data_IF_203020476485
#
_entry.id   IF_203020476485
#
_cell.length_a   1.000
_cell.length_b   1.000
_cell.length_c   1.000
_cell.angle_alpha   90.00
_cell.angle_beta   90.00
_cell.angle_gamma   90.00
#
_symmetry.space_group_name_H-M   'P 1'
#
loop_
_entity.id
_entity.type
_entity.pdbx_description
1 polymer ?
#
# COMPACT_ATOMS: atom_id res chain seq x y z
N UNK A 1 -76.25 -8.49 0.44
CA UNK A 1 -74.99 -8.93 -0.40
C UNK A 1 -74.41 -7.81 -0.92
N UNK A 2 -73.43 -6.73 -0.70
CA UNK A 2 -73.31 -5.82 -1.54
C UNK A 2 -71.44 -5.69 -1.80
N UNK A 3 -70.52 -6.09 -2.44
CA UNK A 3 -69.18 -5.20 -2.07
C UNK A 3 -69.13 -4.14 -2.33
N UNK A 4 -67.99 -3.52 -2.03
CA UNK A 4 -67.70 -2.09 -2.05
C UNK A 4 -66.41 -1.78 -1.55
N UNK A 5 -65.35 -2.45 -2.54
CA UNK A 5 -63.99 -1.64 -1.99
C UNK A 5 -64.03 -0.37 -2.19
N UNK A 6 -63.39 0.03 -0.85
CA UNK A 6 -63.39 1.85 -0.42
C UNK A 6 -61.02 1.71 -0.71
N UNK A 7 -61.02 2.50 -1.55
CA UNK A 7 -59.50 2.79 -1.35
C UNK A 7 -58.97 3.23 -0.54
N UNK A 8 -58.03 3.11 0.34
CA UNK A 8 -57.47 4.25 1.26
C UNK A 8 -56.34 4.56 0.95
N UNK A 9 -55.98 6.11 0.55
CA UNK A 9 -54.73 6.95 -0.10
C UNK A 9 -54.12 7.19 1.56
N UNK A 10 -52.87 6.39 1.62
CA UNK A 10 -51.43 7.08 2.33
C UNK A 10 -50.88 7.75 1.94
N UNK A 11 -51.08 9.27 2.07
CA UNK A 11 -50.23 9.96 2.21
C UNK A 11 -49.18 10.25 2.69
N UNK A 12 -47.75 9.73 2.19
CA UNK A 12 -46.33 9.55 2.69
C UNK A 12 -45.85 10.48 3.20
N UNK A 13 -45.56 11.30 3.38
CA UNK A 13 -45.29 13.04 4.29
C UNK A 13 -43.95 12.19 4.89
N UNK A 14 -43.39 11.57 3.44
CA UNK A 14 -41.68 11.27 3.92
C UNK A 14 -40.71 11.94 3.77
N UNK A 15 -40.07 12.56 5.01
CA UNK A 15 -39.19 13.50 4.81
C UNK A 15 -38.10 12.66 4.32
N UNK A 16 -37.25 13.69 3.24
CA UNK A 16 -36.44 12.78 2.56
C UNK A 16 -35.31 13.15 3.30
N UNK A 17 -34.83 11.99 4.52
CA UNK A 17 -33.75 12.46 5.06
C UNK A 17 -32.76 12.10 4.18
N UNK A 18 -32.18 13.30 3.60
CA UNK A 18 -30.67 12.91 3.19
C UNK A 18 -30.08 12.85 4.14
N UNK A 19 -29.78 12.07 4.25
CA UNK A 19 -28.54 11.36 5.31
C UNK A 19 -27.46 12.34 4.39
N UNK A 20 -26.98 13.72 5.27
CA UNK A 20 -25.99 13.67 4.22
C UNK A 20 -24.40 12.98 4.92
N UNK A 21 -24.12 11.61 3.82
CA UNK A 21 -23.07 10.71 4.33
C UNK A 21 -22.28 11.71 5.35
N UNK A 22 -21.77 11.33 5.68
CA UNK A 22 -20.31 12.19 6.59
C UNK A 22 -19.27 12.28 5.38
N UNK A 23 -18.83 13.55 5.31
CA UNK A 23 -17.53 13.66 4.27
C UNK A 23 -16.68 12.73 4.86
N UNK A 24 -16.64 11.62 3.77
CA UNK A 24 -15.08 10.66 4.48
C UNK A 24 -13.87 11.31 3.98
N UNK A 25 -13.13 11.36 4.62
CA UNK A 25 -11.66 12.72 4.59
C UNK A 25 -11.12 12.06 3.58
N UNK A 26 -10.36 12.83 2.68
CA UNK A 26 -9.58 12.34 2.13
C UNK A 26 -8.69 11.69 2.16
N UNK A 27 -8.01 10.87 2.99
CA UNK A 27 -7.50 10.18 3.51
C UNK A 27 -8.50 8.30 4.19
N UNK A 28 -9.50 8.33 4.00
CA UNK A 28 -10.68 7.09 3.42
C UNK A 28 -10.92 7.02 2.57
N UNK A 29 -10.82 8.30 1.31
CA UNK A 29 -11.20 7.89 0.28
C UNK A 29 -9.99 7.40 -0.83
N UNK A 30 -8.89 7.18 0.00
CA UNK A 30 -7.69 6.68 -0.79
C UNK A 30 -7.57 5.30 -0.52
N UNK A 31 -8.39 4.21 -0.01
CA UNK A 31 -8.28 2.99 0.51
C UNK A 31 -9.47 1.92 -0.49
N UNK A 32 -10.20 2.93 -1.23
CA UNK A 32 -10.89 2.40 -2.28
C UNK A 32 -10.55 2.08 -3.38
N UNK A 33 -9.68 2.67 -4.68
CA UNK A 33 -9.29 2.76 -5.16
C UNK A 33 -8.36 1.74 -5.90
N UNK A 34 -9.28 0.20 -6.36
CA UNK A 34 -8.70 -1.03 -7.10
C UNK A 34 -7.33 -1.06 -6.97
N UNK A 35 -7.29 -2.16 -5.76
CA UNK A 35 -6.01 -2.13 -5.06
C UNK A 35 -5.35 -3.55 -5.42
N UNK A 36 -6.62 -4.50 -6.41
CA UNK A 36 -5.26 -5.73 -6.95
C UNK A 36 -4.64 -5.31 -8.21
N UNK A 37 -3.32 -6.64 -8.43
CA UNK A 37 -2.84 -6.14 -9.47
C UNK A 37 -3.62 -6.71 -10.60
N UNK A 38 -3.25 -5.74 -12.08
CA UNK A 38 -3.90 -6.12 -13.74
C UNK A 38 -3.33 -7.60 -13.44
N UNK A 39 -3.71 -8.57 -14.53
CA UNK A 39 -3.49 -9.31 -14.72
C UNK A 39 -1.59 -9.54 -15.66
N UNK A 40 -1.62 -8.09 -16.21
CA UNK A 40 -0.07 -8.09 -16.47
C UNK A 40 0.68 -7.66 -15.41
N UNK A 41 0.46 -7.29 -14.25
CA UNK A 41 0.96 -7.12 -13.49
C UNK A 41 1.48 -7.90 -12.41
N UNK A 42 0.45 -9.05 -12.27
CA UNK A 42 0.45 -10.18 -12.13
C UNK A 42 1.32 -10.98 -12.81
N UNK A 43 1.27 -11.36 -13.99
CA UNK A 43 2.58 -12.32 -14.45
C UNK A 43 3.98 -11.52 -14.50
N UNK A 44 4.01 -10.35 -14.22
CA UNK A 44 4.94 -9.80 -14.34
C UNK A 44 5.68 -9.73 -13.19
N UNK A 45 5.17 -9.92 -12.16
CA UNK A 45 6.13 -10.35 -10.87
C UNK A 45 6.25 -11.53 -10.98
N UNK A 46 5.21 -12.73 -10.99
CA UNK A 46 5.60 -13.64 -11.21
C UNK A 46 6.91 -14.69 -11.99
N UNK A 47 6.63 -13.62 -12.97
CA UNK A 47 8.21 -14.08 -13.94
C UNK A 47 9.26 -13.19 -13.22
N UNK A 48 9.33 -12.55 -12.24
CA UNK A 48 10.26 -11.89 -11.38
C UNK A 48 10.46 -12.96 -10.46
N UNK A 49 9.78 -13.37 -9.84
CA UNK A 49 9.89 -14.58 -8.97
C UNK A 49 11.61 -15.26 -8.70
N UNK A 50 12.79 -15.32 -8.18
CA UNK A 50 13.67 -16.07 -8.67
C UNK A 50 13.02 -17.63 -8.36
N UNK A 51 14.05 -18.55 -9.29
CA UNK A 51 13.82 -20.29 -8.93
C UNK A 51 13.98 -20.71 -7.51
N UNK A 52 12.86 -21.79 -7.08
CA UNK A 52 13.18 -21.94 -5.76
C UNK A 52 12.41 -20.85 -4.61
N UNK A 53 11.43 -20.15 -4.85
CA UNK A 53 10.26 -19.21 -4.42
C UNK A 53 9.18 -19.04 -4.75
N UNK A 54 8.33 -19.00 -4.08
CA UNK A 54 6.97 -19.04 -4.59
C UNK A 54 6.26 -18.08 -4.16
N UNK A 55 5.24 -16.96 -4.64
CA UNK A 55 4.31 -16.19 -4.29
C UNK A 55 3.65 -16.60 -2.66
N UNK A 56 3.81 -15.59 -2.16
CA UNK A 56 2.95 -15.93 -0.38
C UNK A 56 1.87 -15.41 -0.82
N UNK A 57 0.15 -15.96 -0.82
CA UNK A 57 -0.94 -15.59 -1.25
C UNK A 57 -1.65 -14.51 -0.13
N UNK A 58 -2.43 -13.49 -0.58
CA UNK A 58 -2.73 -12.83 1.05
C UNK A 58 -4.13 -13.48 1.28
N UNK A 59 -4.43 -13.97 -0.06
CA UNK A 59 -6.13 -14.75 0.29
C UNK A 59 -6.86 -15.62 0.71
N UNK A 60 -5.80 -16.40 1.47
CA UNK A 60 -6.10 -17.50 2.97
C UNK A 60 -6.49 -16.54 3.88
N UNK A 61 -7.55 -15.48 4.40
CA UNK A 61 -7.06 -15.32 5.50
C UNK A 61 -7.84 -16.19 6.59
N UNK A 62 -7.02 -17.53 6.81
CA UNK A 62 -7.23 -17.59 8.36
C UNK A 62 -5.88 -16.57 8.82
N UNK A 63 -6.55 -15.53 9.88
CA UNK A 63 -5.94 -14.80 10.47
C UNK A 63 -4.70 -15.80 11.46
N UNK A 64 -3.31 -16.04 10.70
CA UNK A 64 -2.00 -16.07 11.87
C UNK A 64 -1.24 -16.96 10.64
N UNK A 65 -1.69 -17.67 9.40
CA UNK A 65 -0.92 -18.29 8.52
C UNK A 65 -0.10 -17.41 7.61
N UNK A 66 -0.43 -16.73 7.06
CA UNK A 66 0.03 -15.94 5.68
C UNK A 66 0.86 -14.69 6.40
N UNK A 67 2.01 -14.76 5.69
CA UNK A 67 2.76 -13.68 6.52
C UNK A 67 2.19 -12.37 6.00
N UNK A 68 1.72 -11.78 7.30
CA UNK A 68 0.83 -10.47 7.72
C UNK A 68 1.67 -9.24 7.90
N UNK A 69 2.29 -8.67 6.51
CA UNK A 69 2.96 -7.56 6.49
C UNK A 69 1.89 -6.51 6.49
N UNK A 70 2.44 -5.36 7.53
CA UNK A 70 1.52 -4.31 7.96
C UNK A 70 2.56 -3.19 7.57
N UNK A 71 2.04 -1.98 6.50
CA UNK A 71 2.68 -0.90 6.11
C UNK A 71 1.73 0.32 6.51
N UNK A 72 2.49 1.38 6.68
CA UNK A 72 1.35 2.57 6.48
C UNK A 72 3.21 3.65 5.98
N UNK A 73 2.24 4.63 5.13
CA UNK A 73 3.15 5.23 4.93
C UNK A 73 2.90 7.20 4.80
N UNK A 74 3.56 8.02 4.79
CA UNK A 74 3.36 9.46 5.20
C UNK A 74 3.34 9.98 3.40
N UNK A 75 2.44 10.05 3.15
CA UNK A 75 2.01 10.80 1.69
C UNK A 75 2.23 12.70 1.91
N UNK A 76 2.65 13.29 0.95
CA UNK A 76 2.45 14.63 0.62
C UNK A 76 0.87 15.12 0.74
N UNK A 77 0.76 16.16 1.96
CA UNK A 77 -0.43 16.70 1.98
C UNK A 77 -1.73 16.08 2.70
N UNK A 78 -1.43 14.39 2.93
CA UNK A 78 -2.68 13.48 3.12
C UNK A 78 -2.18 12.71 4.69
N UNK A 79 -1.00 13.04 4.75
CA UNK A 79 -0.40 12.96 6.02
C UNK A 79 -0.06 10.88 6.01
N UNK A 80 -0.10 10.31 7.49
CA UNK A 80 -0.16 9.13 7.54
C UNK A 80 -1.26 8.24 7.03
N UNK A 81 -0.98 6.91 6.27
CA UNK A 81 -2.11 6.43 5.65
C UNK A 81 -2.38 5.65 6.68
N UNK A 82 -3.81 5.28 6.69
CA UNK A 82 -4.66 3.74 7.28
C UNK A 82 -3.55 2.36 6.93
N UNK A 83 -3.61 1.28 7.96
CA UNK A 83 -2.73 0.39 7.57
C UNK A 83 -3.36 -0.36 6.37
N UNK A 84 -2.64 -0.55 5.37
CA UNK A 84 -2.26 -1.50 4.13
C UNK A 84 -4.06 -2.29 4.38
N UNK A 85 -4.92 -2.03 2.85
CA UNK A 85 -5.09 -3.51 2.45
C UNK A 85 -4.71 -4.86 2.41
N UNK A 86 -5.11 -5.93 2.84
CA UNK A 86 -4.33 -6.96 2.85
C UNK A 86 -4.30 -7.74 1.54
N UNK A 87 -4.68 -7.14 0.26
CA UNK A 87 -5.17 -8.47 -0.87
C UNK A 87 -3.63 -7.79 -1.43
N UNK A 88 -3.28 -6.52 -1.86
CA UNK A 88 -1.73 -6.36 -1.93
C UNK A 88 -0.81 -4.88 -1.10
N UNK A 89 0.11 -5.61 -0.54
CA UNK A 89 0.54 -4.41 0.00
C UNK A 89 1.15 -2.95 -0.45
N UNK A 90 0.52 -2.07 -1.36
CA UNK A 90 0.67 -0.74 -2.03
C UNK A 90 0.72 0.29 -1.16
N UNK A 91 1.63 1.01 -1.20
CA UNK A 91 1.53 2.31 -0.07
C UNK A 91 1.95 3.59 -1.33
N UNK A 92 1.09 4.64 -0.92
CA UNK A 92 1.18 5.97 -1.86
C UNK A 92 0.33 6.23 -2.72
N UNK A 93 0.81 6.81 -3.67
CA UNK A 93 -0.44 7.42 -4.94
C UNK A 93 0.62 7.21 -6.14
N UNK A 94 -0.50 6.81 -7.18
CA UNK A 94 -0.11 6.70 -8.96
C UNK A 94 -0.86 8.00 -9.52
N UNK A 95 -0.34 8.82 -9.85
CA UNK A 95 -1.14 9.45 -11.04
C UNK A 95 -1.36 11.61 -10.38
N UNK A 96 -1.39 11.07 -9.12
CA UNK A 96 -1.78 12.24 -8.14
C UNK A 96 -0.63 13.07 -7.83
N UNK A 97 0.49 13.06 -8.05
CA UNK A 97 1.75 13.56 -8.33
C UNK A 97 2.02 14.17 -6.81
N UNK A 98 1.94 13.36 -5.93
CA UNK A 98 1.88 13.45 -4.20
C UNK A 98 3.30 12.68 -3.85
N UNK A 99 4.27 13.09 -3.71
CA UNK A 99 5.47 11.95 -2.74
C UNK A 99 5.30 11.60 -1.75
N UNK A 100 5.99 10.31 -1.46
CA UNK A 100 5.99 9.58 -0.26
C UNK A 100 6.79 10.19 0.38
N UNK A 101 7.24 10.93 1.31
CA UNK A 101 7.96 11.08 2.65
C UNK A 101 8.66 10.37 3.68
N UNK A 102 7.57 9.56 4.16
CA UNK A 102 7.93 8.01 5.25
C UNK A 102 7.39 7.18 5.02
N UNK A 103 7.69 5.61 5.64
CA UNK A 103 7.60 4.31 4.97
C UNK A 103 7.75 3.86 6.68
N UNK A 104 6.55 3.12 7.24
CA UNK A 104 6.96 2.23 8.38
C UNK A 104 6.61 0.93 7.82
N UNK A 105 7.00 -0.02 7.81
CA UNK A 105 6.77 -1.82 8.00
C UNK A 105 6.47 -3.11 9.05
N UNK A 106 5.80 -3.41 9.18
CA UNK A 106 6.29 -4.40 10.09
C UNK A 106 5.62 -5.99 9.90
N UNK A 107 6.43 -7.06 10.89
CA UNK A 107 5.25 -8.02 9.95
C UNK A 107 4.33 -8.30 11.80
N UNK A 108 3.56 -9.00 11.87
CA UNK A 108 2.93 -9.13 12.90
C UNK A 108 3.20 -10.62 13.50
N UNK A 109 3.89 -11.22 13.31
CA UNK A 109 4.57 -12.45 13.68
C UNK A 109 5.92 -12.48 13.90
N UNK A 110 6.54 -13.73 15.23
CA UNK A 110 7.62 -13.40 15.65
C UNK A 110 8.66 -14.10 15.01
N UNK A 111 8.43 -14.31 13.45
CA UNK A 111 8.71 -16.03 12.50
C UNK A 111 9.28 -15.16 11.56
N UNK A 112 9.02 -13.95 11.30
CA UNK A 112 9.93 -13.05 10.12
C UNK A 112 10.31 -12.00 10.82
N UNK A 113 11.14 -11.30 10.11
CA UNK A 113 11.65 -9.42 10.39
C UNK A 113 11.85 -8.94 9.04
N UNK A 114 12.03 -7.68 9.21
CA UNK A 114 11.84 -6.53 8.03
C UNK A 114 12.63 -5.39 8.45
N UNK A 115 13.30 -5.13 7.58
CA UNK A 115 14.29 -3.69 7.62
C UNK A 115 13.86 -2.63 6.27
N UNK A 116 13.89 -1.67 6.24
CA UNK A 116 13.98 -1.02 5.05
C UNK A 116 14.61 0.58 5.42
N UNK A 117 15.24 1.03 4.40
CA UNK A 117 15.62 2.43 4.51
C UNK A 117 14.92 3.32 3.38
N UNK A 118 15.10 4.58 3.57
CA UNK A 118 15.07 5.48 2.24
C UNK A 118 15.72 6.23 1.90
N UNK A 119 16.14 6.56 0.74
CA UNK A 119 17.44 7.57 0.14
C UNK A 119 16.16 8.78 0.16
N UNK A 120 16.69 9.90 0.86
CA UNK A 120 15.73 11.01 0.88
C UNK A 120 16.59 12.37 0.49
N UNK A 121 15.59 13.26 -0.38
CA UNK A 121 16.04 14.27 -0.98
C UNK A 121 16.85 15.09 -0.18
N UNK A 122 18.19 15.69 -0.22
CA UNK A 122 19.38 16.45 -0.02
C UNK A 122 19.63 15.47 1.68
N UNK A 123 18.90 14.89 2.09
CA UNK A 123 19.95 13.67 3.14
C UNK A 123 20.54 12.69 2.76
N UNK A 124 20.29 11.82 1.45
CA UNK A 124 20.77 10.23 0.88
C UNK A 124 19.78 9.40 1.73
N UNK A 125 20.57 8.39 1.68
CA UNK A 125 20.66 7.03 2.43
C UNK A 125 20.52 7.48 4.07
N UNK A 126 18.82 6.82 4.49
CA UNK A 126 18.78 7.19 6.03
C UNK A 126 19.49 5.85 6.73
N UNK A 127 19.25 5.95 8.00
CA UNK A 127 19.77 4.40 8.69
C UNK A 127 18.37 3.52 8.53
N UNK A 128 18.78 2.03 8.65
CA UNK A 128 18.09 1.11 8.46
C UNK A 128 17.28 1.13 9.86
N UNK A 129 15.76 1.41 9.02
CA UNK A 129 14.58 0.71 10.34
C UNK A 129 14.24 -0.43 10.63
N UNK A 130 13.37 -1.01 11.49
CA UNK A 130 12.77 -2.30 11.51
C UNK A 130 11.32 -2.18 11.97
N UNK A 131 10.86 -3.16 11.84
CA UNK A 131 9.39 -3.52 13.11
C UNK A 131 8.60 -2.60 13.00
N UNK A 132 8.17 -1.27 11.99
CA UNK A 132 6.86 -0.17 12.38
C UNK A 132 7.68 0.79 11.92
N UNK A 133 8.92 0.66 13.09
CA UNK A 133 9.92 1.90 12.92
C UNK A 133 9.74 2.93 12.29
N UNK A 134 9.54 4.31 11.83
CA UNK A 134 9.16 5.15 10.87
C UNK A 134 10.70 5.21 10.19
N UNK A 135 10.52 6.01 8.87
CA UNK A 135 11.99 5.77 7.78
C UNK A 135 11.65 7.03 6.80
N UNK A 136 12.50 7.39 6.95
CA UNK A 136 12.02 9.21 6.48
C UNK A 136 11.51 10.02 6.90
N UNK A 137 11.01 11.22 6.65
CA UNK A 137 10.48 12.34 7.03
C UNK A 137 9.15 12.51 6.94
N UNK A 138 8.60 13.29 8.06
CA UNK A 138 7.24 13.49 8.23
C UNK A 138 6.94 15.24 7.76
N UNK A 139 6.36 15.88 7.09
CA UNK A 139 5.76 16.61 7.03
C UNK A 139 6.95 18.16 6.89
N UNK A 140 8.40 17.56 6.48
CA UNK A 140 9.21 18.23 6.43
C UNK A 140 9.34 18.89 4.25
N UNK A 141 8.98 18.38 3.69
CA UNK A 141 8.65 18.80 2.32
C UNK A 141 9.71 18.01 1.63
N UNK A 142 10.32 17.11 2.49
CA UNK A 142 11.32 16.64 1.86
C UNK A 142 10.93 15.33 1.19
N UNK A 143 11.11 14.80 -0.43
CA UNK A 143 10.74 13.60 -1.17
C UNK A 143 11.50 11.98 -0.78
N UNK A 144 10.83 10.82 -0.80
CA UNK A 144 11.65 10.09 -0.83
C UNK A 144 12.22 9.37 -2.38
N UNK A 145 13.05 9.50 -2.84
CA UNK A 145 13.85 8.91 -4.03
C UNK A 145 14.43 7.51 -4.60
N UNK A 146 14.16 6.46 -3.31
CA UNK A 146 14.34 5.22 -3.45
C UNK A 146 14.35 4.67 -2.27
N UNK A 147 14.37 3.40 -2.04
CA UNK A 147 13.88 2.62 -1.11
C UNK A 147 15.16 1.07 -1.37
N UNK A 148 15.15 0.86 -0.09
CA UNK A 148 15.86 -0.72 0.17
C UNK A 148 15.23 -1.39 1.46
N UNK A 149 14.84 -2.63 0.87
CA UNK A 149 13.41 -3.31 1.85
C UNK A 149 14.08 -5.01 1.99
N UNK A 150 14.62 -5.39 3.10
CA UNK A 150 14.90 -6.81 3.57
C UNK A 150 14.39 -6.92 4.43
N UNK A 151 13.25 -8.65 4.05
CA UNK A 151 12.95 -9.74 5.43
C UNK A 151 14.17 -10.68 5.31
N UNK A 152 13.92 -11.15 6.61
CA UNK A 152 14.49 -12.64 6.56
C UNK A 152 13.54 -13.22 7.57
N UNK A 153 13.99 -14.61 7.86
CA UNK A 153 13.03 -15.83 8.32
C UNK A 153 12.33 -16.35 7.22
N UNK A 154 11.26 -16.69 7.47
CA UNK A 154 10.28 -17.59 6.68
C UNK A 154 10.15 -16.66 5.08
N UNK A 155 10.37 -15.73 5.00
CA UNK A 155 9.98 -14.89 3.64
C UNK A 155 11.00 -14.25 3.19
N UNK A 156 11.11 -13.57 1.69
CA UNK A 156 12.02 -12.54 1.50
C UNK A 156 10.66 -11.45 0.49
N UNK A 157 11.14 -10.35 0.69
CA UNK A 157 10.38 -9.45 0.06
C UNK A 157 10.96 -8.84 -1.61
N UNK A 158 9.66 -8.98 -2.98
CA UNK A 158 9.93 -8.55 -3.89
C UNK A 158 8.94 -7.01 -3.70
N UNK A 159 9.48 -5.73 -4.44
CA UNK A 159 9.08 -4.67 -4.19
C UNK A 159 9.92 -3.67 -5.74
N UNK A 160 8.49 -3.05 -6.15
CA UNK A 160 8.80 -1.77 -6.74
C UNK A 160 8.15 -0.51 -6.35
N UNK A 161 8.79 0.20 -7.40
CA UNK A 161 8.32 1.55 -7.09
C UNK A 161 7.53 2.46 -7.84
N UNK A 162 6.79 3.54 -7.93
CA UNK A 162 6.20 4.44 -8.97
C UNK A 162 7.01 5.78 -8.59
N UNK A 163 7.83 6.15 -9.54
CA UNK A 163 8.84 6.82 -9.47
C UNK A 163 8.24 8.10 -11.00
N UNK A 164 7.57 9.31 -10.23
CA UNK A 164 7.50 10.80 -10.80
C UNK A 164 8.63 10.73 -12.43
N UNK A 165 7.32 10.92 -13.29
CA UNK A 165 7.66 10.95 -15.07
C UNK A 165 7.93 9.24 -15.68
N UNK A 166 8.36 8.22 -14.78
CA UNK A 166 8.77 7.04 -15.16
C UNK A 166 8.06 6.10 -15.19
N UNK A 167 7.21 6.11 -14.22
CA UNK A 167 6.05 4.74 -13.60
C UNK A 167 7.04 4.08 -12.76
N UNK A 168 6.10 2.47 -13.08
CA UNK A 168 6.66 1.50 -12.14
C UNK A 168 8.18 1.28 -12.64
N UNK A 169 9.11 0.93 -11.59
CA UNK A 169 10.31 0.35 -11.81
C UNK A 169 10.06 -0.78 -12.38
N UNK A 170 10.75 -1.83 -12.40
CA UNK A 170 10.96 -3.25 -12.13
C UNK A 170 10.91 -4.11 -11.02
N UNK A 171 10.69 -4.93 -10.65
CA UNK A 171 10.79 -5.46 -9.25
C UNK A 171 12.28 -5.84 -9.05
N UNK A 172 12.47 -5.02 -7.89
CA UNK A 172 13.56 -5.30 -7.15
C UNK A 172 13.57 -6.32 -6.47
N UNK A 173 14.18 -7.34 -5.41
CA UNK A 173 14.63 -8.12 -4.56
C UNK A 173 15.02 -7.85 -3.36
N UNK A 174 15.00 -8.90 -2.38
CA UNK A 174 15.25 -8.28 -0.89
C UNK A 174 16.53 -7.88 -0.70
N UNK A 175 16.74 -6.15 -0.63
CA UNK A 175 18.26 -5.51 -0.07
C UNK A 175 18.38 -4.83 -1.59
N UNK A 176 17.98 -5.10 -2.78
CA UNK A 176 18.08 -4.17 -3.68
C UNK A 176 18.00 -2.98 -3.84
N UNK A 177 18.03 -2.27 -4.56
CA UNK A 177 17.62 -0.45 -4.65
C UNK A 177 16.54 -0.95 -5.54
N UNK A 178 15.04 -0.04 -4.94
CA UNK A 178 14.00 0.15 -5.61
C UNK A 178 14.07 2.00 -6.07
N UNK A 179 13.59 2.50 -7.24
CA UNK A 179 13.50 4.14 -7.40
C UNK A 179 15.12 4.50 -7.68
N UNK A 180 15.52 5.97 -7.35
CA UNK A 180 15.83 6.38 -7.99
C UNK A 180 17.15 7.29 -6.92
N UNK A 181 18.60 7.31 -7.07
CA UNK A 181 19.59 8.25 -6.30
C UNK A 181 19.87 9.76 -6.97
N UNK A 182 19.47 10.45 -6.34
CA UNK A 182 20.50 11.97 -6.86
C UNK A 182 20.16 12.59 -8.55
N UNK A 183 18.50 11.94 -8.84
CA UNK A 183 17.90 11.95 -10.16
C UNK A 183 16.71 13.34 -9.76
N UNK A 184 17.02 13.16 -8.86
CA UNK A 184 15.58 14.40 -7.99
C UNK A 184 13.87 14.43 -8.66
N UNK A 185 13.99 12.80 -8.69
CA UNK A 185 12.77 12.39 -8.78
C UNK A 185 12.01 11.75 -7.62
N UNK A 186 10.65 12.08 -7.02
CA UNK A 186 9.87 11.27 -6.08
C UNK A 186 9.69 10.33 -6.97
N UNK A 187 9.52 9.51 -5.45
CA UNK A 187 9.00 8.35 -5.37
C UNK A 187 7.50 8.93 -4.70
N UNK A 188 6.33 8.10 -5.78
CA UNK A 188 4.86 8.64 -5.54
C UNK A 188 4.31 7.26 -4.92
N UNK A 189 4.56 5.93 -4.81
CA UNK A 189 4.47 4.77 -4.36
C UNK A 189 5.08 3.60 -4.60
N UNK A 190 4.63 2.52 -3.46
CA UNK A 190 5.53 1.33 -3.66
C UNK A 190 4.53 0.25 -3.70
N UNK A 191 4.65 -1.04 -4.25
CA UNK A 191 4.03 -1.87 -4.60
C UNK A 191 5.16 -3.55 -4.21
N UNK A 192 4.53 -4.24 -3.07
CA UNK A 192 5.37 -5.41 -2.24
C UNK A 192 4.69 -6.52 -2.17
N UNK A 193 5.65 -6.99 -2.33
CA UNK A 193 5.03 -9.08 -2.38
C UNK A 193 6.03 -9.54 -1.67
N UNK A 194 5.11 -10.66 -0.73
CA UNK A 194 6.18 -11.57 0.14
C UNK A 194 6.10 -13.22 -0.71
N UNK A 195 7.47 -13.86 -0.77
CA UNK A 195 7.60 -14.89 -1.14
C UNK A 195 8.73 -15.77 -0.33
N UNK A 196 8.30 -17.13 -0.76
CA UNK A 196 8.81 -17.71 0.29
C UNK A 196 9.48 -19.32 -0.33
N UNK A 197 10.27 -19.89 0.28
CA UNK A 197 11.33 -20.79 -0.36
C UNK A 197 10.32 -21.94 -0.62
N UNK A 198 10.28 -23.03 -1.71
CA UNK A 198 9.25 -24.04 -1.59
C UNK A 198 10.00 -25.34 -1.49
#
# INVERSE_FOLDING_TARGET
MRKIKVFLTVLFVGLVCVVLSPKVSKAEEFLNQNVSRTAQEQQELLDAIPKGYKLVESSGLERGIHGNLYGKCHVQNYGWSNSLNVERYYLGTTGQALRLEALALAFSNNNASIKYRLHIQNLGWQGWSSNGSVNGTTGRGLRAEAVQISASGLYRVMYRTHIQKKGWTGWSQNGQISGTTGQALRMEAIDIALIALI
#
